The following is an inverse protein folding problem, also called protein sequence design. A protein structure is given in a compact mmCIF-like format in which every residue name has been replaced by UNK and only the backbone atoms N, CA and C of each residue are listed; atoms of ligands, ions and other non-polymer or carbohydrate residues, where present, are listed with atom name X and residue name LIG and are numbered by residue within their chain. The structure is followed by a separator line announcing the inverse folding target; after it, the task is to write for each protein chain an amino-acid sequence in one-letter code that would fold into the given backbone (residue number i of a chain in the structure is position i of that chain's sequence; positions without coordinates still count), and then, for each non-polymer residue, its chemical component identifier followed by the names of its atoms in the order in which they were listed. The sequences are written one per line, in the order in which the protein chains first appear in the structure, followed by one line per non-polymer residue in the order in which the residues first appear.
data_IF_458402710669
#
_entry.id   IF_458402710669
#
_cell.length_a   1.000
_cell.length_b   1.000
_cell.length_c   1.000
_cell.angle_alpha   90.00
_cell.angle_beta   90.00
_cell.angle_gamma   90.00
#
_symmetry.space_group_name_H-M   'P 1'
#
loop_
_entity.id
_entity.type
_entity.pdbx_description
1 polymer ?
#
# COMPACT_ATOMS: atom_id res chain seq x y z
N UNK A 1 -18.38 35.62 -18.31
CA UNK A 1 -17.86 34.21 -18.22
C UNK A 1 -17.19 34.12 -17.26
N UNK A 2 -18.14 33.69 -15.76
CA UNK A 2 -17.42 33.41 -14.81
C UNK A 2 -17.20 31.80 -14.57
N UNK A 3 -15.92 31.83 -14.30
CA UNK A 3 -15.50 30.59 -13.96
C UNK A 3 -15.61 30.66 -12.66
N UNK A 4 -16.39 29.30 -12.30
CA UNK A 4 -16.50 29.16 -11.00
C UNK A 4 -15.14 28.29 -10.45
N UNK A 5 -14.72 28.94 -9.33
CA UNK A 5 -13.52 28.28 -8.65
C UNK A 5 -14.09 27.05 -8.33
N UNK A 6 -14.02 26.03 -8.45
CA UNK A 6 -14.71 24.69 -7.88
C UNK A 6 -13.53 24.59 -6.94
N UNK A 7 -13.79 24.96 -5.34
CA UNK A 7 -12.94 24.75 -4.46
C UNK A 7 -12.67 23.44 -4.51
N UNK A 8 -11.26 22.67 -4.46
CA UNK A 8 -10.53 21.61 -4.74
C UNK A 8 -10.13 21.65 -2.45
N UNK A 9 -11.29 21.69 -1.67
CA UNK A 9 -10.85 21.22 -0.80
C UNK A 9 -10.60 19.69 -0.59
N UNK A 10 -9.49 19.29 -0.48
CA UNK A 10 -8.79 18.32 -0.45
C UNK A 10 -9.92 16.84 0.24
N UNK A 11 -10.88 16.47 0.04
CA UNK A 11 -11.89 15.65 0.40
C UNK A 11 -10.79 14.78 0.16
N UNK A 12 -10.85 13.51 1.14
CA UNK A 12 -10.24 12.33 1.50
C UNK A 12 -11.04 11.45 0.42
N UNK A 13 -10.34 10.79 -0.42
CA UNK A 13 -11.24 10.20 -1.69
C UNK A 13 -11.41 8.05 -0.94
N UNK A 14 -12.66 8.05 -0.19
CA UNK A 14 -12.71 7.29 0.27
C UNK A 14 -13.29 6.55 -1.14
N UNK A 15 -13.71 4.83 -1.34
CA UNK A 15 -13.96 4.52 -2.39
C UNK A 15 -15.42 4.36 -2.40
N UNK A 16 -15.73 5.23 -3.81
CA UNK A 16 -16.91 5.86 -4.27
C UNK A 16 -18.32 4.79 -3.79
N UNK A 17 -17.61 3.28 -4.05
CA UNK A 17 -18.73 2.39 -3.87
C UNK A 17 -19.33 2.62 -2.64
N UNK A 18 -18.46 3.26 -0.99
CA UNK A 18 -19.28 3.28 -0.10
C UNK A 18 -20.41 4.28 0.00
N UNK A 19 -20.73 4.77 -0.66
CA UNK A 19 -21.67 6.23 -1.13
C UNK A 19 -22.85 5.71 -1.22
N UNK A 20 -23.47 4.58 -2.12
CA UNK A 20 -24.31 3.70 -2.84
C UNK A 20 -25.04 3.46 -2.39
N UNK A 21 -25.46 3.12 -1.44
CA UNK A 21 -26.65 2.66 -0.38
C UNK A 21 -26.84 4.36 -0.17
N UNK A 22 -26.53 5.28 0.61
CA UNK A 22 -26.52 6.10 1.53
C UNK A 22 -27.42 7.35 -0.11
N UNK A 23 -26.27 6.97 -1.27
CA UNK A 23 -26.75 7.84 -2.68
C UNK A 23 -28.23 7.55 -2.83
N UNK A 24 -28.68 6.10 -2.29
CA UNK A 24 -29.83 5.71 -3.37
C UNK A 24 -29.65 5.34 -4.62
N UNK A 25 -28.26 5.71 -5.17
CA UNK A 25 -28.12 4.82 -6.65
C UNK A 25 -28.06 3.42 -6.73
N UNK A 26 -27.50 2.51 -5.85
CA UNK A 26 -28.37 0.78 -6.11
C UNK A 26 -30.22 1.30 -6.11
N UNK A 27 -30.66 1.57 -4.74
CA UNK A 27 -32.75 2.08 -5.46
C UNK A 27 -32.76 2.55 -6.87
N UNK A 28 -31.95 3.81 -7.34
CA UNK A 28 -32.24 3.84 -8.75
C UNK A 28 -32.13 2.93 -9.77
N UNK A 29 -31.28 1.79 -9.29
CA UNK A 29 -30.38 1.11 -9.97
C UNK A 29 -31.47 0.12 -9.82
N UNK A 30 -32.41 -0.46 -8.98
CA UNK A 30 -33.36 -1.48 -9.19
C UNK A 30 -34.06 -1.96 -9.97
N UNK A 31 -34.40 -0.92 -10.94
CA UNK A 31 -35.28 -0.60 -11.82
C UNK A 31 -34.68 -1.60 -13.39
N UNK A 32 -33.42 -1.60 -13.44
CA UNK A 32 -32.57 -1.99 -14.08
C UNK A 32 -31.50 -3.30 -13.71
N UNK A 33 -32.39 -4.64 -13.55
CA UNK A 33 -31.64 -5.98 -12.45
C UNK A 33 -30.14 -6.18 -12.95
N UNK A 34 -30.13 -5.97 -14.70
CA UNK A 34 -28.89 -6.42 -14.36
C UNK A 34 -27.26 -5.10 -13.79
N UNK A 35 -27.96 -3.79 -14.12
CA UNK A 35 -27.34 -2.70 -13.53
C UNK A 35 -27.17 -2.84 -12.00
N UNK A 36 -28.59 -3.33 -11.37
CA UNK A 36 -28.38 -3.52 -10.06
C UNK A 36 -27.93 -4.48 -9.17
N UNK A 37 -27.43 -5.70 -10.26
CA UNK A 37 -26.91 -6.96 -9.80
C UNK A 37 -25.58 -6.13 -10.35
N UNK A 38 -24.83 -5.64 -11.26
CA UNK A 38 -23.60 -4.99 -11.36
C UNK A 38 -23.36 -3.94 -10.04
N UNK A 39 -23.94 -3.26 -9.35
CA UNK A 39 -23.13 -2.42 -8.80
C UNK A 39 -23.39 -2.75 -7.40
N UNK A 40 -24.37 -4.48 -7.00
CA UNK A 40 -24.33 -4.86 -5.78
C UNK A 40 -23.19 -5.36 -5.75
N UNK A 41 -22.50 -6.06 -7.01
CA UNK A 41 -21.50 -7.03 -7.01
C UNK A 41 -20.09 -6.06 -6.89
N UNK A 42 -20.11 -4.86 -7.53
CA UNK A 42 -19.38 -4.15 -6.95
C UNK A 42 -18.99 -3.55 -5.63
N UNK A 43 -20.40 -3.61 -5.05
CA UNK A 43 -20.42 -2.81 -3.37
C UNK A 43 -19.69 -4.58 -2.41
N UNK A 44 -20.24 -5.38 -2.62
CA UNK A 44 -19.77 -6.99 -1.80
C UNK A 44 -18.10 -6.78 -2.33
N UNK A 45 -17.58 -6.13 -3.36
CA UNK A 45 -15.86 -6.48 -3.01
C UNK A 45 -15.39 -4.67 -2.69
N UNK A 46 -16.39 -3.74 -2.26
CA UNK A 46 -15.54 -2.76 -2.15
C UNK A 46 -15.48 -2.37 -0.39
N UNK A 47 -15.08 -3.96 0.02
CA UNK A 47 -14.52 -3.71 1.58
C UNK A 47 -13.05 -3.03 1.64
N UNK A 48 -12.99 -1.63 2.24
CA UNK A 48 -12.28 -0.80 2.68
C UNK A 48 -11.33 -1.35 3.29
N UNK A 49 -10.15 -1.32 3.34
CA UNK A 49 -8.89 -2.09 4.58
C UNK A 49 -9.67 -1.48 6.23
N UNK A 50 -9.88 -2.36 6.89
CA UNK A 50 -9.98 -2.59 8.19
C UNK A 50 -9.19 -1.29 8.84
N UNK A 51 -9.67 -0.28 9.30
CA UNK A 51 -9.27 0.87 10.27
C UNK A 51 -8.27 0.94 10.83
N UNK A 52 -6.74 0.83 10.55
CA UNK A 52 -5.39 0.49 11.12
C UNK A 52 -5.07 1.74 12.00
N UNK A 53 -4.93 1.74 12.92
CA UNK A 53 -4.16 2.62 13.81
C UNK A 53 -2.46 2.52 13.21
N UNK A 54 -1.69 3.57 12.94
CA UNK A 54 -0.61 3.67 12.35
C UNK A 54 0.64 3.07 13.30
N UNK A 55 1.44 1.73 13.04
CA UNK A 55 2.32 1.25 13.98
C UNK A 55 3.28 2.00 14.03
N UNK A 56 3.52 2.24 15.32
CA UNK A 56 5.28 2.47 15.55
C UNK A 56 5.91 2.46 14.38
N UNK A 57 6.85 3.34 14.21
CA UNK A 57 8.14 3.10 13.16
C UNK A 57 8.98 2.19 13.42
N UNK A 58 9.04 1.31 12.42
CA UNK A 58 9.76 0.20 12.70
C UNK A 58 11.63 0.67 12.95
N UNK A 59 12.03 -0.22 14.34
CA UNK A 59 13.23 -0.15 14.45
C UNK A 59 14.12 -0.32 13.76
N UNK A 60 15.59 0.91 13.89
CA UNK A 60 16.46 0.80 12.41
C UNK A 60 17.07 -0.86 13.08
N UNK A 61 17.53 -0.99 12.34
CA UNK A 61 18.33 -2.25 11.55
C UNK A 61 19.36 -3.30 12.92
N UNK A 62 19.24 -4.59 12.89
CA UNK A 62 19.93 -5.40 13.83
C UNK A 62 21.65 -5.39 14.02
N UNK A 63 21.83 -4.91 15.17
CA UNK A 63 23.41 -4.56 15.88
C UNK A 63 24.06 -5.63 14.93
N UNK A 64 23.74 -6.35 14.64
CA UNK A 64 24.71 -7.81 14.24
C UNK A 64 25.22 -7.53 12.70
N UNK A 65 24.33 -7.01 11.70
CA UNK A 65 24.42 -7.19 10.41
C UNK A 65 25.81 -7.12 9.60
N UNK A 66 26.41 -6.17 10.77
CA UNK A 66 27.98 -5.52 10.14
C UNK A 66 28.74 -7.12 10.65
N UNK A 67 28.58 -7.56 12.08
CA UNK A 67 29.39 -8.42 12.86
C UNK A 67 29.57 -9.94 11.61
N UNK A 68 28.08 -9.93 11.37
CA UNK A 68 27.93 -11.35 10.79
C UNK A 68 28.28 -11.15 9.12
N UNK A 69 28.35 -9.97 8.41
CA UNK A 69 28.86 -9.86 7.42
C UNK A 69 31.02 -9.78 7.29
N UNK A 70 31.44 -9.83 8.39
CA UNK A 70 32.15 -9.88 8.72
C UNK A 70 32.87 -11.36 8.99
N UNK A 71 32.21 -11.97 9.41
CA UNK A 71 32.56 -13.78 9.41
C UNK A 71 32.37 -14.50 8.23
N UNK A 72 31.79 -14.19 7.13
CA UNK A 72 32.06 -15.00 6.07
C UNK A 72 33.48 -13.93 5.13
N UNK A 73 33.91 -15.66 5.27
CA UNK A 73 35.34 -15.17 4.27
C UNK A 73 35.15 -15.12 2.55
N UNK A 74 34.43 -15.58 2.10
CA UNK A 74 33.81 -15.66 0.37
C UNK A 74 33.28 -14.19 0.48
N UNK A 75 33.08 -13.78 -1.07
CA UNK A 75 31.95 -12.57 -1.09
C UNK A 75 30.87 -12.98 -1.32
N UNK A 76 29.60 -12.58 -1.06
CA UNK A 76 28.26 -12.25 -0.49
C UNK A 76 27.48 -12.43 -1.94
N UNK A 77 26.54 -12.86 -2.46
CA UNK A 77 25.92 -12.04 -3.65
C UNK A 77 24.81 -11.35 -3.08
N UNK A 78 25.07 -9.65 -4.02
CA UNK A 78 24.38 -8.86 -3.53
C UNK A 78 22.66 -9.46 -3.74
N UNK A 79 21.98 -8.18 -2.92
CA UNK A 79 20.12 -8.50 -2.44
C UNK A 79 19.31 -7.86 -3.94
N UNK A 80 20.31 -6.83 -4.20
CA UNK A 80 20.13 -6.58 -5.62
C UNK A 80 20.58 -6.39 -6.75
N UNK A 81 20.20 -6.44 -7.64
CA UNK A 81 21.22 -5.98 -9.28
C UNK A 81 21.47 -4.76 -9.48
N UNK A 82 22.67 -4.19 -9.62
CA UNK A 82 23.56 -2.68 -10.04
C UNK A 82 23.69 -3.14 -11.95
N UNK A 83 23.85 -2.02 -12.00
CA UNK A 83 24.06 -1.74 -13.07
C UNK A 83 25.18 -2.34 -13.76
N UNK A 84 26.05 -2.38 -12.95
CA UNK A 84 27.72 -3.41 -12.96
C UNK A 84 27.49 -4.61 -13.06
N UNK A 85 26.08 -5.41 -12.66
CA UNK A 85 25.99 -6.55 -12.77
C UNK A 85 25.81 -6.93 -14.24
N UNK A 86 24.84 -6.20 -15.07
CA UNK A 86 24.24 -6.18 -16.61
C UNK A 86 25.75 -6.63 -17.59
N UNK A 87 26.60 -5.80 -17.14
CA UNK A 87 27.59 -5.44 -17.90
C UNK A 87 28.68 -7.03 -17.31
N UNK A 88 28.73 -7.41 -16.11
CA UNK A 88 29.48 -8.54 -15.73
C UNK A 88 28.69 -9.78 -16.59
N UNK A 89 27.10 -9.40 -16.13
CA UNK A 89 26.52 -10.80 -17.09
C UNK A 89 26.90 -10.71 -18.42
N UNK A 90 27.09 -10.09 -19.15
CA UNK A 90 27.63 -9.86 -20.26
C UNK A 90 29.16 -10.36 -20.84
N UNK A 91 29.56 -9.87 -20.12
CA UNK A 91 31.00 -10.56 -20.31
C UNK A 91 30.98 -12.20 -19.91
N UNK A 92 30.74 -12.55 -19.01
CA UNK A 92 30.04 -14.05 -18.38
C UNK A 92 29.87 -14.88 -19.59
N UNK A 93 28.97 -14.21 -20.33
CA UNK A 93 28.16 -14.95 -21.49
C UNK A 93 29.09 -14.84 -22.33
N UNK A 94 30.19 -14.35 -22.46
CA UNK A 94 31.09 -13.96 -23.86
C UNK A 94 32.62 -14.77 -23.17
N UNK A 95 32.47 -15.43 -22.46
CA UNK A 95 33.35 -15.76 -21.34
C UNK A 95 32.79 -17.48 -21.52
N UNK A 96 31.83 -17.57 -21.26
CA UNK A 96 31.16 -19.26 -21.51
C UNK A 96 30.90 -19.78 -22.48
N UNK A 97 31.03 -18.73 -23.85
CA UNK A 97 31.14 -19.23 -25.39
C UNK A 97 32.43 -19.44 -25.97
N UNK A 98 33.54 -18.97 -24.83
CA UNK A 98 35.15 -19.38 -25.44
C UNK A 98 35.56 -20.32 -24.86
N UNK A 99 35.60 -19.87 -23.42
CA UNK A 99 36.54 -20.59 -22.25
C UNK A 99 35.56 -20.45 -21.14
N UNK A 100 35.33 -21.84 -20.71
CA UNK A 100 34.76 -22.31 -19.51
C UNK A 100 35.37 -22.08 -17.98
N UNK A 101 36.71 -22.38 -18.08
CA UNK A 101 37.63 -22.46 -17.20
C UNK A 101 37.66 -20.55 -16.85
N UNK A 102 38.31 -20.31 -17.45
CA UNK A 102 37.52 -18.47 -17.20
C UNK A 102 36.35 -18.12 -16.92
N UNK A 103 35.44 -18.86 -17.37
CA UNK A 103 34.10 -18.43 -17.10
C UNK A 103 33.91 -18.34 -15.59
N UNK A 104 34.25 -19.72 -15.08
CA UNK A 104 34.15 -20.16 -13.53
C UNK A 104 35.05 -19.18 -12.67
N UNK A 105 35.83 -18.97 -13.13
CA UNK A 105 36.74 -17.86 -12.43
C UNK A 105 35.78 -16.71 -12.30
N UNK A 106 35.32 -15.99 -13.00
CA UNK A 106 34.44 -14.70 -13.73
C UNK A 106 33.73 -14.84 -12.53
N UNK A 107 32.68 -15.85 -12.14
CA UNK A 107 31.70 -16.30 -11.98
C UNK A 107 31.85 -16.34 -10.31
N UNK A 108 32.86 -17.05 -10.11
CA UNK A 108 33.46 -16.39 -8.32
C UNK A 108 33.79 -15.77 -7.76
N UNK A 109 34.70 -14.61 -8.89
CA UNK A 109 34.96 -13.57 -8.24
C UNK A 109 33.90 -12.27 -8.24
N UNK A 110 33.03 -12.40 -8.99
CA UNK A 110 31.95 -11.68 -9.25
C UNK A 110 30.56 -12.58 -9.07
N UNK A 111 29.90 -12.68 -7.92
CA UNK A 111 28.50 -13.49 -7.82
C UNK A 111 27.55 -13.06 -8.25
N UNK A 112 26.47 -13.17 -8.51
CA UNK A 112 25.41 -12.92 -9.43
C UNK A 112 24.41 -12.49 -8.38
N UNK A 113 23.42 -11.09 -8.53
CA UNK A 113 22.60 -10.84 -7.48
C UNK A 113 21.47 -11.69 -7.46
N UNK A 114 20.75 -11.98 -5.92
CA UNK A 114 19.76 -12.97 -6.20
C UNK A 114 18.18 -12.32 -6.34
N UNK A 115 18.24 -11.27 -6.59
CA UNK A 115 17.11 -10.56 -7.53
C UNK A 115 17.47 -9.16 -7.94
N UNK A 116 16.68 -9.07 -8.65
CA UNK A 116 16.60 -7.77 -9.29
C UNK A 116 16.60 -6.60 -8.44
N UNK A 117 15.66 -6.49 -7.65
CA UNK A 117 15.19 -5.56 -6.85
C UNK A 117 14.83 -5.89 -5.83
N UNK A 118 15.91 -5.19 -4.16
CA UNK A 118 15.28 -5.76 -2.63
C UNK A 118 14.40 -4.79 -2.30
N UNK A 119 13.44 -5.42 -2.92
CA UNK A 119 11.65 -5.26 -1.55
C UNK A 119 10.96 -6.23 -1.70
N UNK A 120 11.09 -6.44 -0.02
CA UNK A 120 10.39 -7.73 0.59
C UNK A 120 9.05 -7.52 0.58
N UNK A 121 8.73 -6.22 0.10
CA UNK A 121 7.04 -5.98 0.16
C UNK A 121 6.43 -6.22 -0.91
N UNK A 122 7.31 -6.01 -2.47
CA UNK A 122 6.58 -6.29 -3.54
C UNK A 122 6.22 -7.37 -3.94
N UNK A 123 4.92 -7.36 -4.12
CA UNK A 123 4.02 -8.53 -4.88
C UNK A 123 4.74 -7.89 -6.45
N UNK A 124 4.81 -8.82 -6.94
CA UNK A 124 4.88 -9.03 -8.68
C UNK A 124 3.31 -8.36 -9.15
N UNK A 125 3.50 -7.96 -10.38
CA UNK A 125 2.10 -6.85 -10.96
C UNK A 125 1.10 -8.16 -11.56
N UNK A 126 1.62 -9.27 -11.89
CA UNK A 126 0.97 -9.94 -12.42
C UNK A 126 0.17 -11.27 -11.78
N UNK A 127 0.79 -11.17 -10.54
CA UNK A 127 -0.03 -11.79 -9.46
C UNK A 127 -1.04 -10.68 -8.60
N UNK A 128 -0.55 -9.20 -8.73
CA UNK A 128 -1.65 -8.14 -8.58
C UNK A 128 -3.07 -8.61 -9.47
N UNK A 129 -2.98 -8.25 -10.72
CA UNK A 129 -3.77 -7.95 -11.71
C UNK A 129 -4.61 -9.66 -11.86
N UNK A 130 -4.07 -10.64 -11.38
CA UNK A 130 -5.15 -11.85 -10.97
C UNK A 130 -5.67 -11.94 -9.80
N UNK A 131 -5.90 -11.08 -9.37
CA UNK A 131 -6.37 -11.00 -7.83
C UNK A 131 -7.47 -10.55 -8.18
N UNK A 132 -8.74 -10.89 -7.02
CA UNK A 132 -10.18 -10.18 -7.04
C UNK A 132 -9.97 -8.17 -7.16
N UNK A 133 -10.67 -7.72 -8.25
CA UNK A 133 -10.94 -6.57 -8.42
C UNK A 133 -10.80 -5.50 -6.92
N UNK A 134 -11.07 -5.81 -5.48
CA UNK A 134 -11.36 -5.51 -4.67
C UNK A 134 -10.13 -5.73 -3.62
N UNK A 135 -8.90 -6.75 -3.53
CA UNK A 135 -7.66 -6.94 -3.65
C UNK A 135 -6.74 -6.04 -4.37
N UNK A 136 -7.10 -5.75 -5.66
CA UNK A 136 -6.42 -4.99 -6.51
C UNK A 136 -6.45 -3.44 -5.87
N UNK A 137 -7.40 -2.85 -5.55
CA UNK A 137 -7.80 -2.13 -4.83
C UNK A 137 -6.99 -1.62 -3.98
N UNK A 138 -7.17 -2.77 -2.87
CA UNK A 138 -6.66 -2.64 -1.68
C UNK A 138 -4.68 -2.05 -1.93
N UNK A 139 -4.45 -3.07 -2.58
CA UNK A 139 -3.12 -3.32 -3.05
C UNK A 139 -2.71 -1.79 -3.58
N UNK A 140 -3.13 -1.46 -4.30
CA UNK A 140 -2.93 -0.12 -5.39
C UNK A 140 -3.03 1.22 -3.88
N UNK A 141 -3.51 0.76 -2.68
CA UNK A 141 -3.33 2.16 -1.85
C UNK A 141 -4.12 3.12 -2.21
N UNK A 142 -4.95 3.03 -3.24
CA UNK A 142 -5.67 4.20 -4.10
C UNK A 142 -6.43 4.44 -2.86
N UNK A 143 -7.19 4.17 -2.09
CA UNK A 143 -7.92 4.45 -1.29
C UNK A 143 -7.38 4.86 0.37
N UNK A 144 -7.71 5.51 1.00
CA UNK A 144 -7.33 5.12 2.42
C UNK A 144 -8.50 4.91 3.24
N UNK A 145 -7.42 4.38 4.35
CA UNK A 145 -8.37 3.88 5.26
C UNK A 145 -7.79 4.28 6.73
N UNK A 146 -7.14 4.99 6.59
CA UNK A 146 -6.32 5.71 7.92
C UNK A 146 -6.84 7.13 8.00
N UNK A 147 -7.57 6.93 8.92
CA UNK A 147 -8.40 8.08 9.51
C UNK A 147 -7.52 8.83 10.41
N UNK A 148 -7.20 10.40 10.69
CA UNK A 148 -5.98 10.69 11.91
C UNK A 148 -7.03 10.90 12.68
N UNK A 149 -7.07 10.22 13.98
CA UNK A 149 -8.01 10.65 15.31
C UNK A 149 -7.41 11.79 15.65
N UNK A 150 -8.21 13.14 15.48
CA UNK A 150 -7.89 14.57 16.50
C UNK A 150 -8.94 14.68 17.51
N UNK A 151 -8.10 13.64 18.23
CA UNK A 151 -8.52 14.29 19.82
C UNK A 151 -9.20 15.24 20.17
N UNK A 152 -9.55 16.90 19.61
CA UNK A 152 -9.12 17.44 20.11
C UNK A 152 -10.53 18.10 20.03
N UNK A 153 -11.29 17.15 19.05
CA UNK A 153 -13.13 17.52 18.96
C UNK A 153 -13.88 16.81 19.93
N UNK A 154 -12.90 16.42 20.73
CA UNK A 154 -13.87 15.62 21.74
C UNK A 154 -14.34 17.04 22.36
N UNK A 155 -13.70 17.72 22.98
CA UNK A 155 -14.19 18.41 24.08
C UNK A 155 -15.17 19.24 23.21
N UNK A 156 -15.22 19.13 21.82
CA UNK A 156 -16.12 20.69 21.72
C UNK A 156 -17.71 20.06 21.90
N UNK A 157 -17.66 18.70 21.61
CA UNK A 157 -18.65 17.79 22.06
C UNK A 157 -19.42 17.54 22.99
N UNK A 158 -18.28 17.45 24.03
CA UNK A 158 -18.82 17.61 25.50
C UNK A 158 -19.58 18.90 25.77
N UNK A 159 -18.61 19.99 25.57
CA UNK A 159 -19.22 21.42 26.41
C UNK A 159 -20.21 21.52 24.82
N UNK A 160 -20.90 21.19 23.94
CA UNK A 160 -21.78 21.34 23.28
C UNK A 160 -23.06 20.79 23.96
N UNK A 161 -22.91 19.74 24.87
CA UNK A 161 -23.85 18.57 25.42
C UNK A 161 -24.35 18.93 26.76
N UNK A 162 -22.91 19.81 27.84
CA UNK A 162 -23.23 20.18 28.57
C UNK A 162 -23.78 21.52 28.67
N UNK A 163 -24.02 21.98 27.70
CA UNK A 163 -24.91 23.35 27.67
C UNK A 163 -26.09 22.94 27.38
N UNK A 164 -26.99 21.91 27.35
CA UNK A 164 -28.34 21.26 26.88
C UNK A 164 -28.81 21.12 28.03
N UNK A 165 -28.13 20.88 29.15
CA UNK A 165 -28.54 20.47 30.89
C UNK A 165 -28.98 21.44 31.25
N UNK A 166 -29.97 22.41 31.24
CA UNK A 166 -30.32 23.15 32.05
C UNK A 166 -30.61 22.63 33.40
N UNK A 167 -30.14 23.33 34.71
CA UNK A 167 -30.37 22.54 35.80
C UNK A 167 -32.02 22.36 36.52
N UNK A 168 -32.35 21.46 36.86
CA UNK A 168 -33.67 21.47 37.54
C UNK A 168 -33.37 22.53 38.53
N UNK A 169 -34.25 23.26 38.76
CA UNK A 169 -34.54 24.61 39.73
C UNK A 169 -35.60 23.52 41.23
N UNK A 170 -35.11 23.37 42.09
CA UNK A 170 -35.77 22.85 43.34
C UNK A 170 -37.04 24.06 43.96
N UNK A 171 -38.03 23.92 43.60
CA UNK A 171 -38.55 25.01 44.25
C UNK A 171 -39.38 25.27 45.45
N UNK A 172 -38.71 25.91 46.19
CA UNK A 172 -38.49 25.73 48.21
C UNK A 172 -39.69 26.30 47.96
#
# INVERSE_FOLDING_TARGET
MNVEQVNSNSTVELDPSYHWEFNGTLAKASSQGRLFALYLAMHQNALAHPIHLTPQSKSEGSPYENEISSLSHYRQPALQATDKDWSNMATLASLISSDLTSARLFQSINPSPLAQSNDPSRIPDDVKNNCSLGTQKRLSNIYRSNIEEDNTMLYDIISAKNSNEEPISMAV
#
